data_IF_576109947178
#
_entry.id   IF_576109947178
#
_cell.length_a   1.000
_cell.length_b   1.000
_cell.length_c   1.000
_cell.angle_alpha   90.00
_cell.angle_beta   90.00
_cell.angle_gamma   90.00
#
_symmetry.space_group_name_H-M   'P 1'
#
loop_
_entity.id
_entity.type
_entity.pdbx_description
1 polymer ?
#
# COMPACT_ATOMS: atom_id res chain seq x y z
N UNK A 1 -19.93 -1.06 7.64
CA UNK A 1 -20.06 -0.22 6.50
C UNK A 1 -19.01 -0.53 5.76
N UNK A 2 -19.37 -1.11 4.21
CA UNK A 2 -18.87 -1.86 3.30
C UNK A 2 -17.45 -0.40 3.01
N UNK A 3 -16.60 -0.63 2.97
CA UNK A 3 -15.43 0.37 2.89
C UNK A 3 -15.73 0.63 0.97
N UNK A 4 -15.66 1.37 0.28
CA UNK A 4 -15.69 1.90 -1.23
C UNK A 4 -14.06 2.31 -1.68
N UNK A 5 -13.10 1.96 -2.84
CA UNK A 5 -12.37 2.57 -2.79
C UNK A 5 -12.52 3.59 -3.52
N UNK A 6 -12.02 4.46 -4.54
CA UNK A 6 -12.14 5.28 -5.21
C UNK A 6 -11.08 5.67 -6.01
N UNK A 7 -11.12 6.70 -7.20
CA UNK A 7 -9.33 6.85 -7.74
C UNK A 7 -9.70 8.13 -6.90
N UNK A 8 -8.12 9.07 -6.84
CA UNK A 8 -7.71 9.90 -5.91
C UNK A 8 -7.99 10.86 -7.08
N UNK A 9 -8.38 11.89 -6.72
CA UNK A 9 -7.63 13.04 -7.49
C UNK A 9 -7.25 14.17 -7.10
N UNK A 10 -6.97 15.85 -7.51
CA UNK A 10 -6.11 16.78 -6.56
C UNK A 10 -7.03 17.20 -5.87
N UNK A 11 -8.03 17.27 -5.75
CA UNK A 11 -8.64 17.48 -4.60
C UNK A 11 -8.78 16.49 -3.25
N UNK A 12 -8.04 15.56 -3.36
CA UNK A 12 -7.57 14.95 -2.52
C UNK A 12 -6.17 14.79 -1.85
N UNK A 13 -5.60 15.44 -2.83
CA UNK A 13 -3.69 15.41 -2.04
C UNK A 13 -3.34 15.99 -1.01
N UNK A 14 -4.89 17.27 -0.52
CA UNK A 14 -4.49 17.79 1.39
C UNK A 14 -4.66 16.34 2.00
N UNK A 15 -5.53 16.11 2.02
CA UNK A 15 -6.18 15.13 2.35
C UNK A 15 -5.65 13.73 2.79
N UNK A 16 -4.79 13.60 1.65
CA UNK A 16 -4.02 12.11 1.69
C UNK A 16 -2.37 12.83 2.54
N UNK A 17 -1.82 13.92 2.14
CA UNK A 17 -0.87 14.68 3.07
C UNK A 17 -1.05 14.57 4.76
N UNK A 18 -2.56 14.78 4.97
CA UNK A 18 -2.64 14.65 6.41
C UNK A 18 -3.16 12.95 6.82
N UNK A 19 -2.96 12.24 6.28
CA UNK A 19 -3.32 10.79 6.15
C UNK A 19 -2.01 9.98 6.62
N UNK A 20 -0.87 10.77 5.78
CA UNK A 20 0.15 9.68 5.95
C UNK A 20 1.39 10.57 6.88
N UNK A 21 0.78 11.60 7.22
CA UNK A 21 1.24 12.22 7.98
C UNK A 21 0.86 12.01 9.44
N UNK A 22 0.03 11.46 9.17
CA UNK A 22 -0.78 11.09 10.89
C UNK A 22 -0.11 9.36 11.10
N UNK A 23 0.07 8.31 9.86
CA UNK A 23 0.57 7.28 10.11
C UNK A 23 2.13 7.12 10.34
N UNK A 24 2.98 8.17 9.53
CA UNK A 24 4.59 8.61 9.90
C UNK A 24 4.89 8.79 11.37
N UNK A 25 3.52 10.11 12.13
CA UNK A 25 3.48 10.20 13.36
C UNK A 25 3.75 9.12 14.10
N UNK A 26 2.59 8.20 14.33
CA UNK A 26 2.16 6.99 15.05
C UNK A 26 2.97 5.66 15.27
N UNK A 27 3.78 5.80 13.67
CA UNK A 27 4.64 4.59 13.54
C UNK A 27 6.12 5.16 14.30
N UNK A 28 6.01 6.42 13.89
CA UNK A 28 7.55 7.07 14.32
C UNK A 28 7.19 7.25 16.58
N UNK A 29 6.26 7.19 16.59
CA UNK A 29 6.13 7.32 18.25
C UNK A 29 5.89 5.84 18.54
N UNK A 30 5.53 4.46 18.08
CA UNK A 30 5.47 3.66 18.39
C UNK A 30 6.76 2.51 18.00
N UNK A 31 8.03 2.94 17.53
CA UNK A 31 8.50 2.37 16.39
C UNK A 31 9.49 3.00 16.39
N UNK A 32 10.10 4.40 16.77
CA UNK A 32 11.13 5.67 16.74
C UNK A 32 11.76 5.86 14.71
N UNK A 33 12.31 6.13 14.61
CA UNK A 33 12.46 6.63 13.30
C UNK A 33 13.31 5.44 12.17
N UNK A 34 12.48 5.68 11.35
CA UNK A 34 13.00 4.14 10.32
C UNK A 34 12.85 4.32 9.16
N UNK A 35 12.55 3.09 8.26
CA UNK A 35 12.50 3.56 6.44
C UNK A 35 11.01 4.28 6.29
N UNK A 36 9.79 4.37 7.39
CA UNK A 36 8.64 4.56 7.40
C UNK A 36 9.06 6.19 7.81
N UNK A 37 9.96 6.61 7.92
CA UNK A 37 9.83 8.46 8.70
C UNK A 37 9.98 9.08 7.77
N UNK A 38 10.28 9.05 6.43
CA UNK A 38 10.13 10.15 5.39
C UNK A 38 8.98 10.66 5.25
N UNK A 39 9.30 12.07 4.92
CA UNK A 39 8.14 13.16 5.26
C UNK A 39 7.31 13.21 3.54
N UNK A 40 6.01 13.26 4.35
CA UNK A 40 5.02 12.85 3.17
C UNK A 40 4.40 14.56 2.58
N UNK A 41 4.73 15.18 1.72
CA UNK A 41 3.98 16.21 0.42
C UNK A 41 3.21 16.00 -0.51
N UNK A 42 2.82 17.21 -0.62
CA UNK A 42 1.80 17.10 -2.20
C UNK A 42 2.73 16.84 -3.38
N UNK A 43 3.76 17.08 -3.27
CA UNK A 43 3.91 16.38 -4.63
C UNK A 43 4.86 15.42 -4.70
N UNK A 44 4.64 14.68 -3.78
CA UNK A 44 5.36 13.38 -3.81
C UNK A 44 3.98 12.72 -4.08
N UNK A 45 2.87 13.07 -3.47
CA UNK A 45 1.37 12.51 -3.19
C UNK A 45 1.32 12.63 -5.37
N UNK A 46 1.07 13.77 -5.69
CA UNK A 46 1.27 14.50 -7.26
C UNK A 46 1.86 13.51 -7.92
N UNK A 47 3.43 13.18 -7.64
CA UNK A 47 4.48 12.19 -8.25
C UNK A 47 3.84 10.53 -8.29
N UNK A 48 3.53 10.05 -6.96
CA UNK A 48 2.60 8.78 -6.76
C UNK A 48 1.22 8.83 -7.91
N UNK A 49 0.84 9.92 -8.41
CA UNK A 49 -0.53 10.06 -9.24
C UNK A 49 -0.33 9.74 -10.62
N UNK A 50 0.95 10.34 -10.58
CA UNK A 50 1.47 10.32 -12.15
C UNK A 50 1.98 8.80 -12.26
N UNK A 51 2.64 8.18 -11.63
CA UNK A 51 3.21 6.74 -11.64
C UNK A 51 2.56 5.80 -11.52
N UNK A 52 1.01 5.75 -11.26
CA UNK A 52 0.15 4.74 -10.72
C UNK A 52 -1.05 5.62 -10.28
N UNK A 53 -2.17 4.57 -10.24
CA UNK A 53 -3.72 5.13 -9.65
C UNK A 53 -3.75 4.71 -8.22
N UNK A 54 -3.71 6.33 -7.55
CA UNK A 54 -3.80 6.21 -6.00
C UNK A 54 -5.46 6.11 -5.82
N UNK A 55 -5.37 4.85 -5.08
CA UNK A 55 -6.85 5.25 -4.13
C UNK A 55 -7.49 5.52 -2.94
N UNK A 56 -8.45 6.01 -2.72
CA UNK A 56 -8.48 6.25 -1.79
C UNK A 56 -10.42 6.25 -1.01
N UNK A 57 -10.15 5.82 0.03
CA UNK A 57 -11.61 5.80 1.20
C UNK A 57 -11.35 6.84 1.92
N UNK A 58 -12.61 7.39 1.83
CA UNK A 58 -12.97 9.00 2.56
C UNK A 58 -14.24 8.31 3.64
N UNK A 59 -14.14 9.53 4.97
CA UNK A 59 -15.17 9.62 5.64
C UNK A 59 -15.52 10.93 5.54
N UNK A 60 -16.59 11.37 4.63
CA UNK A 60 -17.22 13.17 4.61
C UNK A 60 -15.50 13.60 3.49
N UNK A 61 -14.96 14.06 3.65
CA UNK A 61 -13.68 15.00 2.98
C UNK A 61 -12.21 14.59 3.50
N UNK A 62 -12.87 13.45 4.42
CA UNK A 62 -10.96 13.05 4.87
C UNK A 62 -11.05 11.60 4.22
N UNK A 63 -9.72 11.45 3.95
CA UNK A 63 -8.80 10.26 3.63
C UNK A 63 -8.90 9.67 4.90
N UNK A 64 -9.41 7.98 4.71
CA UNK A 64 -8.94 7.36 5.96
C UNK A 64 -8.23 6.13 5.62
N UNK A 65 -8.12 5.83 4.42
CA UNK A 65 -7.28 4.64 3.54
C UNK A 65 -6.65 5.03 2.64
N UNK A 66 -5.70 4.85 2.08
CA UNK A 66 -5.35 4.90 0.73
C UNK A 66 -4.47 3.37 0.23
N UNK A 67 -4.21 3.44 -1.09
CA UNK A 67 -3.28 2.47 -1.82
C UNK A 67 -3.11 3.23 -3.01
N UNK A 68 -1.97 2.63 -4.04
CA UNK A 68 -1.44 2.66 -5.41
C UNK A 68 -1.60 1.21 -5.85
N UNK A 69 -1.69 1.32 -6.96
CA UNK A 69 -1.73 0.25 -7.81
C UNK A 69 -1.35 0.90 -9.09
N UNK A 70 -0.25 -0.17 -9.79
CA UNK A 70 0.48 0.36 -10.93
C UNK A 70 1.02 -1.06 -11.54
N UNK A 71 1.22 -0.67 -12.94
CA UNK A 71 1.70 -1.86 -14.00
C UNK A 71 3.10 -1.84 -13.88
N UNK A 72 3.58 -0.75 -13.61
CA UNK A 72 5.44 -0.30 -13.52
C UNK A 72 5.59 -0.93 -12.14
N UNK A 73 6.33 -1.76 -12.26
CA UNK A 73 7.24 -2.89 -10.92
C UNK A 73 7.85 -1.59 -10.21
N UNK A 74 7.77 -1.69 -9.17
CA UNK A 74 8.92 -0.65 -7.67
C UNK A 74 10.01 -1.17 -8.28
N UNK A 75 11.03 0.05 -7.80
CA UNK A 75 12.92 -0.54 -7.76
C UNK A 75 12.78 -1.26 -7.30
N UNK A 76 12.27 -1.52 -5.75
CA UNK A 76 12.70 -2.64 -4.73
C UNK A 76 12.36 -4.04 -4.71
N UNK A 77 11.24 -4.11 -5.88
CA UNK A 77 10.91 -5.57 -6.09
C UNK A 77 11.83 -6.13 -7.46
N UNK A 78 12.03 -7.62 -6.78
CA UNK A 78 13.16 -8.24 -7.45
C UNK A 78 11.79 -9.20 -8.06
N UNK A 79 11.61 -9.33 -9.61
CA UNK A 79 10.71 -10.59 -9.66
C UNK A 79 11.04 -11.71 -10.14
N UNK A 80 12.31 -12.27 -9.58
CA UNK A 80 13.11 -12.81 -9.78
C UNK A 80 12.00 -13.74 -8.46
N UNK A 81 11.98 -13.81 -7.68
CA UNK A 81 11.21 -14.34 -6.39
C UNK A 81 10.00 -14.71 -6.53
N UNK A 82 9.08 -14.15 -7.76
CA UNK A 82 7.83 -14.17 -8.12
C UNK A 82 7.61 -15.15 -8.90
N UNK A 83 6.24 -16.26 -8.88
CA UNK A 83 6.06 -17.16 -9.75
C UNK A 83 5.81 -16.47 -11.48
N UNK A 84 5.55 -17.02 -12.28
CA UNK A 84 4.53 -17.05 -13.34
C UNK A 84 3.66 -15.97 -13.51
N UNK A 85 3.79 -14.73 -13.85
CA UNK A 85 2.43 -14.09 -14.22
C UNK A 85 2.34 -12.90 -15.51
N UNK A 86 1.56 -12.87 -16.05
CA UNK A 86 1.66 -12.39 -17.39
C UNK A 86 0.72 -10.83 -17.37
N UNK A 87 0.10 -10.31 -15.90
CA UNK A 87 -0.13 -8.99 -15.81
C UNK A 87 -0.17 -8.77 -14.72
N UNK A 88 1.12 -8.72 -13.74
CA UNK A 88 0.88 -8.20 -12.72
C UNK A 88 0.24 -6.67 -12.52
N UNK A 89 0.30 -6.48 -11.18
CA UNK A 89 -0.09 -5.15 -10.52
C UNK A 89 0.36 -5.03 -9.11
N UNK A 90 1.61 -4.05 -9.02
CA UNK A 90 1.68 -3.79 -8.13
C UNK A 90 1.38 -2.69 -7.11
N UNK A 91 1.35 -3.34 -5.92
CA UNK A 91 0.67 -2.52 -4.80
C UNK A 91 1.71 -1.84 -4.08
N UNK A 92 1.51 -0.44 -3.79
CA UNK A 92 1.97 0.12 -2.94
C UNK A 92 1.44 1.22 -1.99
N UNK A 93 2.29 1.90 -1.05
CA UNK A 93 2.13 3.01 -0.37
C UNK A 93 0.86 2.65 0.19
N UNK A 94 0.29 1.44 1.07
CA UNK A 94 -1.07 1.32 1.52
C UNK A 94 -1.17 1.90 3.15
N UNK A 95 -2.27 2.53 3.13
CA UNK A 95 -1.55 3.11 4.65
C UNK A 95 -3.70 2.93 5.07
N UNK A 96 -3.43 3.33 6.33
CA UNK A 96 -4.63 2.88 7.02
C UNK A 96 -4.85 4.43 8.38
N UNK A 97 -6.18 4.98 8.39
CA UNK A 97 -6.07 6.13 9.72
C UNK A 97 -5.87 5.27 10.77
N UNK A 98 -4.35 5.96 11.87
CA UNK A 98 -4.46 5.39 13.18
C UNK A 98 -5.41 4.62 14.10
N UNK A 99 -6.44 6.35 14.02
CA UNK A 99 -8.06 5.79 14.90
C UNK A 99 -8.96 4.74 14.18
N UNK A 100 -8.21 4.22 12.99
CA UNK A 100 -9.58 3.40 12.06
C UNK A 100 -8.36 2.24 12.13
N UNK A 101 -6.92 1.50 12.89
CA UNK A 101 -6.58 0.46 12.25
C UNK A 101 -7.15 -0.42 13.42
N UNK A 102 -7.09 -1.47 13.07
CA UNK A 102 -7.67 -2.97 13.40
C UNK A 102 -8.78 -3.33 13.75
N UNK A 103 -9.65 -2.37 12.92
CA UNK A 103 -11.09 -2.33 12.84
C UNK A 103 -11.76 -2.65 11.60
N UNK A 104 -10.62 -3.58 10.73
CA UNK A 104 -11.21 -4.54 9.62
C UNK A 104 -10.88 -3.57 8.48
N UNK A 105 -10.87 -2.07 8.19
CA UNK A 105 -10.89 -1.48 7.22
C UNK A 105 -9.54 -1.72 6.13
N UNK A 106 -8.00 -2.19 6.67
CA UNK A 106 -7.59 -2.70 5.92
C UNK A 106 -7.45 -3.78 4.87
N UNK A 107 -7.98 -4.58 5.47
CA UNK A 107 -8.58 -6.07 4.69
C UNK A 107 -10.00 -5.65 4.12
N UNK A 108 -10.57 -4.98 3.71
CA UNK A 108 -11.63 -4.16 3.19
C UNK A 108 -10.69 -3.48 2.15
N UNK A 109 -10.14 -2.73 2.34
CA UNK A 109 -9.22 -2.11 1.28
C UNK A 109 -8.73 -2.98 0.43
N UNK A 110 -8.18 -4.26 0.60
CA UNK A 110 -7.02 -5.26 0.33
C UNK A 110 -8.23 -6.05 -0.78
N UNK A 111 -9.47 -6.34 -0.27
CA UNK A 111 -11.26 -7.04 -1.13
C UNK A 111 -11.01 -5.87 -2.14
N UNK A 112 -11.09 -4.49 -2.02
CA UNK A 112 -11.71 -3.95 -3.04
C UNK A 112 -10.50 -3.64 -4.16
N UNK A 113 -9.25 -3.52 -3.52
CA UNK A 113 -8.10 -3.92 -4.58
C UNK A 113 -8.24 -4.99 -5.34
N UNK A 114 -8.47 -6.13 -4.63
CA UNK A 114 -8.72 -7.63 -5.30
C UNK A 114 -9.74 -7.48 -6.65
N UNK A 115 -10.83 -6.97 -6.30
CA UNK A 115 -12.03 -7.06 -7.28
C UNK A 115 -11.63 -5.70 -8.50
N UNK A 116 -10.97 -4.70 -8.51
CA UNK A 116 -10.19 -3.82 -9.03
C UNK A 116 -9.42 -4.43 -9.74
N UNK A 117 -8.41 -5.03 -9.50
CA UNK A 117 -7.26 -6.26 -10.29
C UNK A 117 -7.77 -7.15 -11.15
N UNK A 118 -8.88 -7.54 -10.65
CA UNK A 118 -9.62 -8.27 -11.32
C UNK A 118 -10.15 -7.71 -12.89
N UNK A 119 -10.69 -6.79 -12.58
CA UNK A 119 -11.42 -5.85 -13.42
C UNK A 119 -10.22 -5.05 -14.49
N UNK A 120 -9.10 -4.83 -13.94
CA UNK A 120 -7.81 -4.46 -15.08
C UNK A 120 -7.90 -4.92 -16.41
N UNK A 121 -7.50 -5.98 -16.74
CA UNK A 121 -7.78 -7.48 -16.11
C UNK A 121 -5.89 -7.68 -15.58
N UNK A 122 -5.93 -8.21 -14.22
CA UNK A 122 -4.20 -8.16 -13.62
C UNK A 122 -5.25 -9.56 -13.64
N UNK A 123 -3.59 -10.53 -13.53
CA UNK A 123 -3.48 -11.72 -12.61
C UNK A 123 -3.06 -12.39 -11.17
N UNK A 124 -2.10 -11.44 -10.76
CA UNK A 124 -1.52 -10.95 -9.34
C UNK A 124 -1.44 -9.54 -8.89
N UNK A 125 -1.76 -9.78 -7.66
CA UNK A 125 -1.06 -8.63 -6.70
C UNK A 125 0.36 -8.80 -6.16
N UNK A 126 1.37 -7.76 -6.44
CA UNK A 126 2.42 -8.20 -5.99
C UNK A 126 3.08 -6.96 -4.77
N UNK A 127 3.61 -7.29 -3.86
CA UNK A 127 3.81 -5.77 -3.01
C UNK A 127 5.33 -6.50 -2.13
N UNK A 128 6.01 -5.28 -1.31
CA UNK A 128 6.72 -5.56 -0.31
C UNK A 128 6.34 -5.12 0.67
N UNK A 129 7.40 -5.65 1.55
CA UNK A 129 7.09 -4.97 3.14
C UNK A 129 8.47 -5.18 3.77
N UNK A 130 8.33 -3.91 4.95
CA UNK A 130 9.50 -4.13 5.80
C UNK A 130 9.80 -5.63 6.63
N UNK A 131 10.56 -6.35 6.89
CA UNK A 131 10.73 -7.22 7.64
C UNK A 131 11.30 -6.60 8.81
N UNK A 132 10.90 -5.74 9.11
CA UNK A 132 10.81 -5.39 11.17
C UNK A 132 9.28 -5.29 12.48
N UNK A 133 9.76 -5.39 13.08
CA UNK A 133 7.91 -4.96 13.59
C UNK A 133 7.38 -3.94 13.40
N UNK A 134 7.82 -3.31 12.74
CA UNK A 134 7.16 -1.79 12.13
C UNK A 134 6.23 -2.13 10.63
N UNK A 135 6.65 -3.63 10.24
CA UNK A 135 6.42 -3.80 9.10
C UNK A 135 4.78 -4.51 8.64
N UNK A 136 4.08 -4.20 8.13
CA UNK A 136 2.93 -5.03 7.47
C UNK A 136 2.62 -6.38 7.20
N UNK A 137 3.77 -6.99 7.53
CA UNK A 137 4.38 -8.72 6.68
C UNK A 137 2.99 -9.59 7.08
N UNK A 138 2.97 -9.53 8.75
CA UNK A 138 1.68 -10.58 8.92
C UNK A 138 -0.01 -9.48 8.75
N UNK A 139 -0.10 -8.44 8.65
CA UNK A 139 -1.43 -8.29 8.14
C UNK A 139 -1.42 -8.91 6.84
N UNK A 140 -0.53 -8.58 5.75
CA UNK A 140 -0.40 -9.14 4.47
C UNK A 140 -0.32 -11.02 4.44
N UNK A 141 -0.27 -11.67 5.40
CA UNK A 141 -0.33 -13.18 5.48
C UNK A 141 -1.87 -13.30 5.82
N UNK A 142 -1.90 -12.65 7.00
CA UNK A 142 -3.67 -12.92 7.29
C UNK A 142 -4.71 -12.36 6.42
N UNK A 143 -4.80 -11.48 5.20
CA UNK A 143 -5.30 -11.07 4.19
C UNK A 143 -5.00 -11.81 2.71
N UNK A 144 -4.28 -13.22 3.13
CA UNK A 144 -4.38 -14.29 2.01
C UNK A 144 -3.19 -13.97 0.96
N UNK A 145 -2.00 -12.98 1.22
CA UNK A 145 -0.80 -13.09 0.55
C UNK A 145 0.00 -13.91 0.68
N UNK A 146 1.00 -14.59 -0.20
CA UNK A 146 1.96 -15.62 0.31
C UNK A 146 3.33 -14.78 0.18
N UNK A 147 4.04 -14.91 1.03
CA UNK A 147 5.53 -15.20 1.10
C UNK A 147 6.63 -15.77 -0.11
N UNK A 148 6.65 -14.85 -0.88
CA UNK A 148 7.53 -15.12 -2.11
C UNK A 148 8.93 -15.48 -1.99
N UNK A 149 9.25 -14.27 -1.23
CA UNK A 149 11.25 -14.25 -0.61
C UNK A 149 11.28 -13.28 -0.11
N UNK A 150 12.61 -13.03 0.61
CA UNK A 150 12.89 -12.04 1.15
C UNK A 150 14.40 -11.41 0.72
N UNK A 151 14.55 -9.81 0.35
CA UNK A 151 15.49 -9.37 0.07
C UNK A 151 16.17 -8.36 0.73
N UNK A 152 17.17 -7.78 0.44
CA UNK A 152 18.01 -6.31 1.22
C UNK A 152 18.01 -5.55 0.43
N UNK A 153 17.36 -4.32 0.09
CA UNK A 153 17.16 -2.69 -0.75
C UNK A 153 17.69 -1.91 -0.01
N UNK A 154 18.46 -1.08 -0.65
CA UNK A 154 18.77 0.14 -0.35
C UNK A 154 19.50 0.09 1.54
N UNK A 155 19.86 -1.01 2.07
CA UNK A 155 19.85 -1.48 3.84
C UNK A 155 18.54 -1.65 4.31
N UNK A 156 17.50 -2.02 3.51
CA UNK A 156 16.12 -2.12 4.28
C UNK A 156 16.04 -3.74 3.90
N UNK A 157 15.28 -4.42 4.61
CA UNK A 157 15.33 -5.64 4.51
C UNK A 157 13.53 -5.63 4.29
N UNK A 158 13.38 -6.53 3.11
CA UNK A 158 12.01 -6.59 2.44
C UNK A 158 11.82 -8.11 2.79
N UNK A 159 10.31 -8.13 3.14
CA UNK A 159 10.09 -9.53 2.42
C UNK A 159 8.53 -9.36 1.18
N UNK A 160 8.59 -10.06 0.06
CA UNK A 160 7.83 -10.10 -0.91
C UNK A 160 6.66 -10.95 -0.90
N UNK A 161 5.57 -10.24 -1.10
CA UNK A 161 4.18 -11.33 -1.12
C UNK A 161 3.69 -10.91 -2.73
N UNK A 162 2.82 -12.01 -2.97
CA UNK A 162 1.88 -12.17 -3.60
C UNK A 162 0.33 -12.63 -3.82
N UNK A 163 -0.22 -12.13 -4.36
CA UNK A 163 -1.78 -12.91 -4.34
C UNK A 163 -2.36 -12.66 -5.88
N UNK A 164 -2.51 -14.18 -6.19
CA UNK A 164 -3.15 -14.60 -7.69
C UNK A 164 -4.97 -14.20 -7.32
N UNK A 165 -5.44 -13.41 -8.51
CA UNK A 165 -6.72 -12.46 -8.74
C UNK A 165 -7.40 -13.07 -10.13
#
# INVERSE_FOLDING_TARGET
MKVKLQIATAEDVSSLVALRTAVNAHLIAQYGKGHWASGSTEKGVLFAMKRGTVYVAKEGQNAIATLTLSTRKPWAIDTKYFGASKRPLYLTSMEVSPDRQRKGLGRQCLDEARRIAREWPADSIRLDAYDAAAGAGEFYRKCGFREVGRAIYRNAPLIYFEMLV
#
